data_IF_594812431677
#
_entry.id   IF_594812431677
#
_cell.length_a   1.000
_cell.length_b   1.000
_cell.length_c   1.000
_cell.angle_alpha   90.00
_cell.angle_beta   90.00
_cell.angle_gamma   90.00
#
_symmetry.space_group_name_H-M   'P 1'
#
loop_
_entity.id
_entity.type
_entity.pdbx_description
1 polymer ?
#
# COMPACT_ATOMS: atom_id res chain seq x y z
N UNK A 1 25.28 -1.75 -40.12
CA UNK A 1 25.11 -3.37 -39.51
C UNK A 1 23.18 -2.98 -38.99
N UNK A 2 22.85 -3.70 -39.42
CA UNK A 2 21.53 -3.97 -39.81
C UNK A 2 20.65 -4.30 -38.02
N UNK A 3 19.93 -3.26 -37.81
CA UNK A 3 18.67 -3.19 -36.72
C UNK A 3 17.66 -4.35 -36.73
N UNK A 4 17.74 -5.38 -35.79
CA UNK A 4 16.80 -5.85 -35.85
C UNK A 4 15.70 -5.96 -34.68
N UNK A 5 14.64 -5.04 -35.30
CA UNK A 5 13.57 -4.42 -33.99
C UNK A 5 12.51 -5.95 -34.27
N UNK A 6 12.50 -6.64 -33.08
CA UNK A 6 11.85 -7.90 -33.11
C UNK A 6 9.64 -7.00 -32.20
N UNK A 7 9.14 -6.46 -33.06
CA UNK A 7 7.72 -6.61 -33.11
C UNK A 7 6.94 -7.92 -32.89
N UNK A 8 7.05 -8.06 -31.49
CA UNK A 8 5.79 -8.93 -31.03
C UNK A 8 4.26 -8.12 -31.21
N UNK A 9 4.02 -8.51 -32.11
CA UNK A 9 2.42 -8.59 -32.34
C UNK A 9 1.27 -9.00 -31.63
N UNK A 10 0.74 -8.99 -31.34
CA UNK A 10 -0.36 -9.81 -30.17
C UNK A 10 -1.22 -9.62 -31.82
N UNK A 11 -1.61 -11.07 -31.94
CA UNK A 11 -2.99 -10.93 -33.33
C UNK A 11 -4.30 -10.65 -32.44
N UNK A 12 -4.75 -9.24 -32.89
CA UNK A 12 -6.52 -9.27 -31.98
C UNK A 12 -6.92 -9.86 -33.08
N UNK A 13 -7.68 -10.73 -32.78
CA UNK A 13 -9.16 -11.46 -32.83
C UNK A 13 -10.03 -10.71 -33.40
N UNK A 14 -10.44 -10.57 -34.94
CA UNK A 14 -11.39 -9.17 -35.44
C UNK A 14 -12.76 -10.70 -35.13
N UNK A 15 -13.99 -9.35 -34.63
CA UNK A 15 -15.61 -9.94 -34.70
C UNK A 15 -15.77 -9.43 -36.78
N UNK A 16 -16.52 -10.85 -37.57
CA UNK A 16 -16.98 -10.90 -38.20
C UNK A 16 -18.07 -10.98 -38.37
N UNK A 17 -18.48 -9.61 -38.52
CA UNK A 17 -20.09 -9.17 -38.84
C UNK A 17 -20.34 -8.38 -40.48
N UNK A 18 -19.83 -8.59 -41.32
CA UNK A 18 -20.66 -8.28 -42.78
C UNK A 18 -22.40 -8.66 -42.81
N UNK A 19 -22.95 -7.81 -42.19
CA UNK A 19 -24.64 -7.70 -42.60
C UNK A 19 -24.65 -6.48 -42.96
N UNK A 20 -24.80 -6.34 -44.67
CA UNK A 20 -25.16 -4.73 -44.70
C UNK A 20 -26.89 -4.61 -44.23
N UNK A 21 -27.61 -3.88 -43.42
CA UNK A 21 -28.84 -3.60 -42.95
C UNK A 21 -28.92 -1.73 -44.20
N UNK A 22 -30.34 -2.23 -44.70
CA UNK A 22 -30.45 -1.30 -45.49
C UNK A 22 -30.87 0.04 -44.11
N UNK A 23 -30.45 1.52 -45.26
CA UNK A 23 -30.39 2.60 -44.67
C UNK A 23 -32.50 3.19 -44.48
N UNK A 24 -33.47 1.87 -44.35
CA UNK A 24 -34.72 2.89 -44.76
C UNK A 24 -35.61 2.29 -43.75
N UNK A 25 -35.50 2.35 -42.48
CA UNK A 25 -36.75 2.19 -41.49
C UNK A 25 -36.65 3.00 -40.45
N UNK A 26 -35.65 4.15 -40.23
CA UNK A 26 -36.44 5.69 -39.53
C UNK A 26 -37.63 5.63 -39.62
N UNK A 27 -37.93 5.73 -37.57
CA UNK A 27 -39.20 6.13 -38.09
C UNK A 27 -40.46 5.58 -37.65
N UNK A 28 -40.16 4.84 -36.39
CA UNK A 28 -41.48 4.50 -35.39
C UNK A 28 -41.63 3.76 -34.38
N UNK A 29 -40.54 2.68 -34.23
CA UNK A 29 -40.27 1.71 -32.89
C UNK A 29 -39.77 2.31 -32.28
N UNK A 30 -40.04 3.86 -31.43
CA UNK A 30 -38.80 4.23 -30.53
C UNK A 30 -39.71 4.55 -29.04
N UNK A 31 -41.08 3.99 -29.22
CA UNK A 31 -41.84 4.52 -28.27
C UNK A 31 -42.44 3.70 -27.24
N UNK A 32 -42.08 2.26 -27.23
CA UNK A 32 -42.60 1.33 -26.14
C UNK A 32 -41.49 0.68 -25.40
N UNK A 33 -40.10 0.43 -25.93
CA UNK A 33 -39.52 0.52 -24.77
C UNK A 33 -38.62 1.44 -23.94
N UNK A 34 -39.09 2.03 -23.55
CA UNK A 34 -39.29 2.92 -22.36
C UNK A 34 -39.15 2.29 -20.93
N UNK A 35 -38.97 0.95 -20.64
CA UNK A 35 -38.41 0.68 -19.26
C UNK A 35 -37.87 0.85 -18.87
N UNK A 36 -37.97 1.41 -17.85
CA UNK A 36 -37.46 1.73 -16.99
C UNK A 36 -36.42 1.25 -16.18
N UNK A 37 -35.65 1.02 -16.92
CA UNK A 37 -34.06 0.26 -16.09
C UNK A 37 -33.32 1.03 -14.89
N UNK A 38 -33.95 0.70 -13.97
CA UNK A 38 -33.29 1.55 -12.94
C UNK A 38 -32.09 0.86 -12.74
N UNK A 39 -30.98 0.92 -13.06
CA UNK A 39 -29.19 0.37 -13.26
C UNK A 39 -29.14 0.83 -11.90
N UNK A 40 -29.13 0.07 -10.86
CA UNK A 40 -28.17 0.17 -9.44
C UNK A 40 -26.74 0.58 -9.91
N UNK A 41 -26.38 1.49 -9.99
CA UNK A 41 -25.22 1.51 -9.80
C UNK A 41 -24.48 1.46 -7.97
N UNK A 42 -24.09 -0.61 -8.25
CA UNK A 42 -23.35 -0.92 -6.89
C UNK A 42 -21.98 -0.28 -7.11
N UNK A 43 -21.44 0.93 -6.68
CA UNK A 43 -20.52 1.44 -6.37
C UNK A 43 -20.04 0.41 -5.45
N UNK A 44 -18.69 -0.61 -5.85
CA UNK A 44 -18.37 -1.36 -5.19
C UNK A 44 -17.29 -0.05 -4.74
N UNK A 45 -17.38 0.23 -3.86
CA UNK A 45 -16.06 0.98 -2.76
C UNK A 45 -15.29 -0.25 -2.66
N UNK A 46 -14.13 -0.02 -3.46
CA UNK A 46 -12.79 -0.72 -3.15
C UNK A 46 -12.29 -0.51 -1.56
N UNK A 47 -12.47 -0.90 -0.55
CA UNK A 47 -12.05 -0.86 0.97
C UNK A 47 -10.64 -1.01 0.67
N UNK A 48 -10.03 -0.07 0.26
CA UNK A 48 -8.60 0.16 0.25
C UNK A 48 -8.05 0.06 2.17
N UNK A 49 -7.44 -1.15 2.03
CA UNK A 49 -7.30 -1.55 3.41
C UNK A 49 -5.64 -0.25 3.47
N UNK A 50 -5.68 -0.02 5.02
CA UNK A 50 -4.58 1.38 5.08
C UNK A 50 -3.63 1.09 4.75
N UNK A 51 -2.64 1.37 4.14
CA UNK A 51 -1.14 1.23 3.51
C UNK A 51 -0.51 0.79 4.92
N UNK A 52 -0.85 1.83 5.73
CA UNK A 52 0.39 1.53 7.27
C UNK A 52 -0.81 1.15 8.41
N UNK A 53 -0.46 0.10 8.73
CA UNK A 53 -1.55 -1.26 9.75
C UNK A 53 -0.17 -1.51 10.85
N UNK A 54 -1.11 -2.09 12.27
CA UNK A 54 -0.60 -2.11 13.11
C UNK A 54 -1.10 -4.05 13.74
N UNK A 55 -0.83 -4.47 12.86
CA UNK A 55 -1.16 -6.15 13.22
C UNK A 55 -1.43 -6.57 14.62
N UNK A 56 -0.12 -5.98 15.69
CA UNK A 56 -0.25 -6.45 16.68
C UNK A 56 0.71 -5.39 17.59
N UNK A 57 0.32 -4.99 18.85
CA UNK A 57 1.70 -4.58 19.65
C UNK A 57 2.73 -4.40 19.50
N UNK A 58 3.70 -3.29 18.87
CA UNK A 58 5.32 -3.58 18.61
C UNK A 58 5.50 -3.78 17.62
N UNK A 59 4.57 -3.90 16.55
CA UNK A 59 4.82 -4.22 14.72
C UNK A 59 4.26 -3.13 14.02
N UNK A 60 4.59 -2.12 13.74
CA UNK A 60 4.18 -1.41 12.61
C UNK A 60 4.21 -2.06 10.82
N UNK A 61 3.59 -1.91 10.29
CA UNK A 61 3.33 -2.96 8.54
C UNK A 61 2.79 -1.45 7.71
N UNK A 62 3.60 -1.84 6.42
CA UNK A 62 3.53 -0.79 5.21
C UNK A 62 3.58 -1.23 4.35
N UNK A 63 2.06 -1.88 3.54
CA UNK A 63 2.14 -2.37 2.36
C UNK A 63 2.56 -1.78 1.01
N UNK A 64 2.44 -0.64 0.85
CA UNK A 64 2.85 0.32 0.39
C UNK A 64 4.25 0.85 -0.43
N UNK A 65 5.18 0.47 1.00
CA UNK A 65 6.84 0.25 0.91
C UNK A 65 6.98 -1.19 0.99
N UNK A 66 6.15 -1.93 1.49
CA UNK A 66 6.62 -3.29 1.45
C UNK A 66 7.43 -4.04 2.48
N UNK A 67 7.25 -2.99 3.81
CA UNK A 67 8.08 -3.95 4.99
C UNK A 67 7.13 -3.55 6.42
N UNK A 68 7.47 -4.82 7.13
CA UNK A 68 7.55 -4.30 8.40
C UNK A 68 8.51 -3.97 9.34
N UNK A 69 8.46 -3.01 10.32
CA UNK A 69 9.28 -2.71 11.42
C UNK A 69 8.85 -3.18 12.97
N UNK A 70 9.78 -3.36 13.79
CA UNK A 70 9.38 -4.02 15.07
C UNK A 70 10.17 -2.64 16.04
N UNK A 71 10.41 -2.78 17.28
CA UNK A 71 11.25 -2.04 18.50
C UNK A 71 12.53 -1.62 18.36
N UNK A 72 13.00 -3.05 17.10
CA UNK A 72 14.44 -2.32 16.67
C UNK A 72 14.80 -2.08 15.29
N UNK A 73 13.63 -1.58 14.44
CA UNK A 73 14.00 -1.13 12.90
C UNK A 73 13.68 -2.35 12.18
N UNK A 74 13.46 -1.95 10.91
CA UNK A 74 13.20 -2.85 9.66
C UNK A 74 12.77 -4.46 9.41
N UNK A 75 11.87 -5.23 10.07
CA UNK A 75 12.08 -6.73 10.26
C UNK A 75 11.89 -7.22 9.72
N UNK A 76 12.56 -8.01 9.20
CA UNK A 76 12.89 -9.24 8.10
C UNK A 76 11.46 -10.18 8.71
N UNK A 77 11.53 -10.59 10.13
CA UNK A 77 10.67 -11.66 10.38
C UNK A 77 8.98 -11.46 9.89
N UNK A 78 8.85 -9.74 10.50
CA UNK A 78 7.29 -9.47 10.32
C UNK A 78 6.82 -9.18 9.13
N UNK A 79 7.74 -8.91 8.26
CA UNK A 79 7.96 -8.43 7.06
C UNK A 79 7.42 -9.62 6.22
N UNK A 80 8.17 -11.05 6.48
CA UNK A 80 7.90 -11.91 5.65
C UNK A 80 6.52 -12.91 6.93
N UNK A 81 6.24 -12.73 7.98
CA UNK A 81 4.87 -13.09 8.35
C UNK A 81 3.84 -12.32 7.88
N UNK A 82 3.56 -10.82 7.75
CA UNK A 82 2.60 -9.75 7.69
C UNK A 82 2.36 -9.69 6.01
N UNK A 83 3.69 -9.02 5.23
CA UNK A 83 3.85 -9.19 3.64
C UNK A 83 3.88 -10.13 3.06
N UNK A 84 4.42 -11.52 3.39
CA UNK A 84 4.78 -12.53 2.63
C UNK A 84 6.07 -13.00 2.19
N UNK A 85 7.14 -13.57 1.28
CA UNK A 85 7.77 -14.11 1.07
C UNK A 85 8.71 -13.05 0.15
N UNK A 86 7.69 -12.51 -0.82
CA UNK A 86 7.78 -11.48 -1.82
C UNK A 86 8.40 -10.15 -1.38
N UNK A 87 7.92 -9.83 0.01
CA UNK A 87 8.09 -8.40 0.29
C UNK A 87 9.23 -8.50 1.35
N UNK A 88 9.75 -9.62 2.06
CA UNK A 88 11.04 -10.12 2.51
C UNK A 88 11.94 -10.02 1.87
N UNK A 89 11.60 -11.15 0.59
CA UNK A 89 13.21 -11.01 -0.72
C UNK A 89 13.57 -9.53 -0.87
N UNK A 90 12.12 -8.86 -0.97
CA UNK A 90 12.27 -7.02 -1.88
C UNK A 90 13.18 -6.49 -0.65
N UNK A 91 12.97 -6.40 0.70
CA UNK A 91 13.47 -5.62 1.81
C UNK A 91 14.65 -6.06 1.79
N UNK A 92 15.37 -7.44 1.82
CA UNK A 92 16.62 -8.18 1.84
C UNK A 92 17.68 -7.47 1.07
N UNK A 93 17.28 -7.62 -0.19
CA UNK A 93 17.80 -7.16 -1.51
C UNK A 93 17.83 -5.56 -1.07
N UNK A 94 16.95 -4.96 -0.83
CA UNK A 94 17.12 -3.19 -0.87
C UNK A 94 18.11 -2.62 0.53
N UNK A 95 18.17 -3.58 1.14
CA UNK A 95 19.10 -3.61 2.44
C UNK A 95 20.61 -4.75 2.83
N UNK A 96 20.89 -5.11 1.86
CA UNK A 96 21.95 -6.10 1.84
C UNK A 96 23.06 -5.52 2.04
N UNK A 97 23.29 -3.84 2.23
CA UNK A 97 24.55 -3.22 2.52
C UNK A 97 24.47 -2.34 3.45
N UNK A 98 23.13 -2.89 4.04
CA UNK A 98 23.11 -1.69 5.11
C UNK A 98 23.56 -2.33 6.76
N UNK A 99 23.98 -1.56 7.31
CA UNK A 99 24.61 -1.79 8.53
C UNK A 99 23.11 -1.76 9.44
N UNK A 100 22.98 -2.66 10.13
CA UNK A 100 22.19 -2.83 11.82
C UNK A 100 21.35 -0.77 11.98
N UNK A 101 22.37 -0.14 12.24
CA UNK A 101 21.90 1.16 12.17
C UNK A 101 21.07 1.43 11.62
N UNK A 102 21.49 1.73 10.13
CA UNK A 102 20.49 2.51 9.04
C UNK A 102 19.04 1.89 9.21
N UNK A 103 19.34 0.49 9.62
CA UNK A 103 18.04 0.16 9.58
C UNK A 103 16.91 0.20 10.64
N UNK A 104 17.56 1.25 11.70
CA UNK A 104 16.68 1.47 12.74
C UNK A 104 15.89 3.07 12.53
N UNK A 105 16.20 3.52 11.27
CA UNK A 105 15.44 4.61 10.99
C UNK A 105 14.83 4.35 9.49
N UNK A 106 13.47 4.23 9.58
CA UNK A 106 12.39 4.32 8.16
C UNK A 106 10.96 5.59 8.06
N UNK A 107 11.19 5.49 6.85
CA UNK A 107 10.04 5.94 6.60
C UNK A 107 8.53 5.63 6.18
N UNK A 108 7.25 5.67 6.99
CA UNK A 108 6.57 5.07 6.09
C UNK A 108 5.74 5.85 5.23
N UNK A 109 4.98 5.47 4.47
CA UNK A 109 4.31 5.79 3.49
C UNK A 109 3.25 7.10 3.36
N UNK A 110 2.46 6.96 4.56
CA UNK A 110 1.95 8.63 5.01
C UNK A 110 2.65 9.47 5.36
N UNK A 111 4.00 9.52 5.67
CA UNK A 111 5.12 10.65 5.59
C UNK A 111 5.24 10.21 7.20
N UNK A 112 5.32 9.57 8.23
CA UNK A 112 5.38 9.27 9.50
C UNK A 112 6.82 9.07 9.19
N UNK A 113 8.28 9.63 10.20
CA UNK A 113 9.35 9.09 10.25
C UNK A 113 9.28 8.40 11.82
N UNK A 114 10.33 7.01 11.70
CA UNK A 114 10.41 6.60 12.81
C UNK A 114 11.75 6.63 13.37
N UNK A 115 11.99 6.28 14.43
CA UNK A 115 13.87 6.20 14.85
C UNK A 115 13.84 5.33 15.65
N UNK A 116 14.28 3.79 15.67
CA UNK A 116 14.05 2.88 16.74
C UNK A 116 15.47 2.96 17.62
N UNK A 117 16.33 3.89 17.58
CA UNK A 117 17.36 4.22 18.77
C UNK A 117 16.93 5.26 19.67
N UNK A 118 15.82 6.16 19.21
CA UNK A 118 15.04 7.10 19.89
C UNK A 118 13.42 6.94 20.12
N UNK A 119 13.53 5.65 19.76
CA UNK A 119 11.92 5.18 20.38
C UNK A 119 10.86 6.05 19.90
N UNK A 120 11.41 6.57 18.98
CA UNK A 120 10.03 7.77 18.73
C UNK A 120 9.90 7.98 17.60
N UNK A 121 8.83 7.81 17.07
CA UNK A 121 8.04 8.26 15.57
C UNK A 121 7.41 10.03 15.42
N UNK A 122 8.07 10.75 14.37
CA UNK A 122 7.22 12.05 14.05
C UNK A 122 6.46 11.98 13.18
N UNK A 123 5.77 13.11 13.16
CA UNK A 123 4.68 13.67 11.76
C UNK A 123 5.44 14.56 10.53
N UNK A 124 6.34 14.77 10.95
CA UNK A 124 7.49 15.50 9.46
C UNK A 124 8.75 15.07 9.70
N UNK A 125 9.35 15.09 8.59
CA UNK A 125 10.48 14.73 7.89
C UNK A 125 11.73 15.34 8.77
N UNK A 126 11.74 16.32 9.50
CA UNK A 126 12.28 17.45 10.16
C UNK A 126 12.33 16.67 11.68
N UNK A 127 11.47 15.81 11.86
CA UNK A 127 11.38 14.90 13.24
C UNK A 127 11.16 16.07 14.36
N UNK A 128 10.37 17.22 14.72
CA UNK A 128 10.44 18.44 15.17
C UNK A 128 9.02 17.95 16.19
N UNK A 129 7.76 17.36 15.37
CA UNK A 129 6.35 16.81 15.90
C UNK A 129 6.32 15.55 16.15
N UNK A 130 6.03 14.93 17.44
CA UNK A 130 6.25 13.60 17.69
C UNK A 130 4.39 13.30 17.43
N UNK A 131 4.48 11.90 16.85
CA UNK A 131 3.66 11.01 16.89
C UNK A 131 3.52 10.48 18.15
N UNK A 132 2.43 10.81 19.18
CA UNK A 132 2.10 9.92 20.26
C UNK A 132 1.54 8.44 19.73
N UNK A 133 0.79 8.57 19.01
CA UNK A 133 -0.23 7.34 18.44
C UNK A 133 0.40 6.29 18.01
N UNK A 134 1.34 6.50 17.12
CA UNK A 134 2.31 5.57 16.34
C UNK A 134 3.55 5.09 17.16
N UNK A 135 4.21 6.36 17.76
CA UNK A 135 5.04 5.52 18.99
C UNK A 135 4.75 5.12 19.97
N UNK A 136 3.64 5.37 20.70
CA UNK A 136 2.85 3.80 21.26
C UNK A 136 2.35 2.94 21.14
N UNK A 137 2.29 2.50 19.33
CA UNK A 137 1.56 1.58 19.12
C UNK A 137 2.97 0.62 18.94
N UNK A 138 4.17 1.16 18.76
CA UNK A 138 5.17 0.66 17.57
C UNK A 138 6.22 0.47 19.81
N UNK A 139 6.39 1.43 20.34
CA UNK A 139 7.29 1.39 21.18
C UNK A 139 7.03 1.07 22.27
N UNK A 140 5.62 0.84 22.65
CA UNK A 140 4.78 1.01 24.02
C UNK A 140 5.09 2.58 24.76
N UNK A 141 4.79 3.00 25.88
CA UNK A 141 4.77 4.17 26.59
C UNK A 141 6.27 4.54 26.54
N UNK A 142 6.29 5.58 26.19
CA UNK A 142 7.68 6.57 26.30
C UNK A 142 8.11 6.21 27.28
N UNK A 143 9.49 5.90 27.29
CA UNK A 143 10.22 5.79 29.14
C UNK A 143 10.00 7.08 29.27
N UNK A 144 10.29 8.04 28.94
CA UNK A 144 9.87 9.37 30.19
C UNK A 144 8.22 9.44 31.13
N UNK A 145 7.52 8.74 31.00
CA UNK A 145 6.55 7.88 31.54
C UNK A 145 7.10 7.23 32.70
N UNK A 146 7.80 6.81 32.61
CA UNK A 146 8.29 5.22 33.38
C UNK A 146 8.99 5.78 34.85
N UNK A 147 10.07 7.29 34.23
CA UNK A 147 10.57 7.79 35.69
C UNK A 147 9.65 9.11 36.71
N UNK A 148 8.39 8.98 35.95
CA UNK A 148 7.54 9.94 36.55
C UNK A 148 5.90 9.41 37.45
N UNK A 149 6.21 7.51 37.63
CA UNK A 149 5.39 7.17 38.10
C UNK A 149 5.28 7.25 39.93
N UNK A 150 4.17 7.73 40.67
CA UNK A 150 4.45 7.75 41.62
C UNK A 150 4.79 6.46 42.85
N UNK A 151 5.93 6.66 43.63
CA UNK A 151 6.25 5.12 44.24
C UNK A 151 4.80 5.05 45.20
N UNK A 152 4.07 3.88 45.50
CA UNK A 152 3.18 3.49 46.27
C UNK A 152 3.71 3.51 47.87
#
# INVERSE_FOLDING_TARGET
MRHVIARLSCRQGGPRHGRRVPLEMLGLLWLVCTGLTVTADVAAGLHRTAPVFFPVQGVVCDRDRGFCADAWGLSMAETGRYLGQAALMRLMDAHALDMPVDRMRFVLSNGVVCDSMARTCWRDAGRRTPDPAVTRALYGMPAQEAGDAPAA
#
